data_IF_818167937320
#
_entry.id   IF_818167937320
#
_cell.length_a   1.000
_cell.length_b   1.000
_cell.length_c   1.000
_cell.angle_alpha   90.00
_cell.angle_beta   90.00
_cell.angle_gamma   90.00
#
_symmetry.space_group_name_H-M   'P 1'
#
loop_
_entity.id
_entity.type
_entity.pdbx_description
1 polymer ?
#
# COMPACT_ATOMS: atom_id res chain seq x y z
N UNK A 1 22.63 24.52 -0.28
CA UNK A 1 22.73 24.24 1.40
C UNK A 1 21.99 23.05 1.71
N UNK A 2 22.97 22.08 1.85
CA UNK A 2 22.43 20.58 2.17
C UNK A 2 21.10 20.84 3.66
N UNK A 3 20.33 19.91 3.55
CA UNK A 3 19.29 19.90 4.14
C UNK A 3 19.16 20.10 5.70
N UNK A 4 18.84 21.09 6.35
CA UNK A 4 18.96 21.49 7.83
C UNK A 4 17.85 20.01 8.39
N UNK A 5 18.29 19.69 9.13
CA UNK A 5 17.92 18.29 9.79
C UNK A 5 17.27 19.24 10.66
N UNK A 6 16.06 19.41 10.91
CA UNK A 6 14.79 19.55 11.75
C UNK A 6 15.44 18.39 13.02
N UNK A 7 15.80 19.04 14.18
CA UNK A 7 16.04 18.23 15.41
C UNK A 7 15.06 17.22 15.93
N UNK A 8 14.97 16.11 14.95
CA UNK A 8 13.76 15.24 15.39
C UNK A 8 14.43 14.39 16.91
N UNK A 9 13.25 14.75 17.85
CA UNK A 9 13.71 14.65 19.19
C UNK A 9 13.52 12.44 19.12
N UNK A 10 13.85 11.72 19.62
CA UNK A 10 14.11 10.77 20.17
C UNK A 10 13.23 9.78 19.91
N UNK A 11 12.25 10.25 19.55
CA UNK A 11 11.02 9.51 19.36
C UNK A 11 10.15 9.35 17.95
N UNK A 12 11.20 9.80 17.59
CA UNK A 12 10.67 10.09 15.68
C UNK A 12 11.46 8.54 14.74
N UNK A 13 11.86 8.10 15.30
CA UNK A 13 13.10 7.21 14.78
C UNK A 13 12.26 5.88 15.28
N UNK A 14 11.35 5.95 16.31
CA UNK A 14 10.48 4.64 17.18
C UNK A 14 9.07 4.87 16.33
N UNK A 15 8.76 5.50 15.74
CA UNK A 15 7.48 5.52 15.07
C UNK A 15 6.96 6.07 13.36
N UNK A 16 8.06 6.41 12.60
CA UNK A 16 8.77 6.55 11.40
C UNK A 16 7.80 7.91 11.50
N UNK A 17 8.60 8.51 10.15
CA UNK A 17 8.60 9.77 9.63
C UNK A 17 7.79 10.04 8.53
N UNK A 18 6.95 10.83 8.38
CA UNK A 18 5.80 11.24 7.01
C UNK A 18 6.65 12.27 6.63
N UNK A 19 6.92 12.12 5.10
CA UNK A 19 7.10 13.13 3.94
C UNK A 19 6.11 13.74 3.69
N UNK A 20 6.55 14.96 3.16
CA UNK A 20 5.48 16.17 2.43
C UNK A 20 4.29 15.12 1.65
N UNK A 21 4.57 14.32 0.42
CA UNK A 21 3.48 13.64 0.22
C UNK A 21 3.00 12.67 1.15
N UNK A 22 3.11 12.37 1.80
CA UNK A 22 2.21 11.66 2.89
C UNK A 22 1.09 12.54 3.96
N UNK A 23 1.70 13.55 4.76
CA UNK A 23 1.43 14.63 5.05
C UNK A 23 0.33 15.38 3.93
N UNK A 24 0.82 15.53 2.74
CA UNK A 24 -0.61 16.03 2.27
C UNK A 24 -1.60 15.30 2.00
N UNK A 25 -1.78 13.93 1.63
CA UNK A 25 -2.74 13.29 1.19
C UNK A 25 -3.67 12.84 2.73
N UNK A 26 -2.99 12.77 3.79
CA UNK A 26 -3.49 13.09 4.71
C UNK A 26 -4.50 14.11 5.46
N UNK A 27 -3.80 15.19 4.86
CA UNK A 27 -4.52 16.87 5.13
C UNK A 27 -5.82 16.59 4.28
N UNK A 28 -5.72 16.22 2.39
CA UNK A 28 -6.53 16.20 1.72
C UNK A 28 -7.78 15.45 1.69
N UNK A 29 -7.40 14.56 2.61
CA UNK A 29 -8.09 12.80 2.05
C UNK A 29 -8.28 12.57 0.61
N UNK A 30 -7.42 12.37 -0.20
CA UNK A 30 -6.99 12.24 -1.27
C UNK A 30 -5.98 12.05 -1.81
N UNK A 31 -4.93 11.20 -2.59
CA UNK A 31 -3.98 11.32 -3.60
C UNK A 31 -4.05 12.55 -4.56
N UNK A 32 -2.98 13.05 -4.72
CA UNK A 32 -2.11 14.17 -5.15
C UNK A 32 -1.12 14.10 -6.24
N UNK A 33 -1.83 14.90 -7.73
CA UNK A 33 -0.29 15.08 -8.45
C UNK A 33 0.11 16.03 -8.18
N UNK A 34 1.73 15.94 -7.63
CA UNK A 34 2.54 16.92 -7.55
C UNK A 34 3.45 17.77 -8.47
N UNK A 35 2.91 17.41 -9.73
CA UNK A 35 4.14 17.76 -11.05
C UNK A 35 4.70 18.72 -11.05
N UNK A 36 3.68 19.70 -10.44
CA UNK A 36 4.06 21.24 -10.36
C UNK A 36 4.74 21.83 -9.59
N UNK A 37 4.98 20.79 -8.25
CA UNK A 37 5.35 21.48 -6.86
C UNK A 37 6.81 20.67 -6.35
N UNK A 38 7.61 19.96 -7.31
CA UNK A 38 8.90 18.75 -6.88
C UNK A 38 9.47 19.06 -8.03
N UNK A 39 10.73 18.63 -7.86
CA UNK A 39 11.40 18.15 -8.82
C UNK A 39 11.83 16.56 -8.69
N UNK A 40 12.34 15.66 -9.30
CA UNK A 40 12.56 14.11 -8.86
C UNK A 40 13.86 14.25 -9.48
N UNK A 41 14.83 13.60 -9.06
CA UNK A 41 16.03 13.46 -8.94
C UNK A 41 16.42 11.74 -9.13
N UNK A 42 17.36 11.76 -9.23
CA UNK A 42 17.85 9.35 -9.09
C UNK A 42 18.83 9.64 -7.68
N UNK A 43 18.33 8.92 -6.79
CA UNK A 43 18.80 8.85 -5.47
C UNK A 43 20.41 7.90 -6.04
N UNK A 44 21.42 9.00 -5.20
CA UNK A 44 22.76 8.13 -5.36
C UNK A 44 23.05 7.08 -4.39
N UNK A 45 23.91 5.91 -5.29
CA UNK A 45 23.42 4.49 -4.42
C UNK A 45 22.49 3.69 -3.93
N UNK A 46 21.58 3.75 -4.66
CA UNK A 46 20.50 3.06 -4.50
C UNK A 46 20.50 1.59 -4.50
N UNK A 47 20.24 0.72 -3.82
CA UNK A 47 20.41 -0.81 -3.91
C UNK A 47 19.38 -1.74 -3.38
N UNK A 48 18.67 -2.21 -4.53
CA UNK A 48 17.76 -2.99 -4.30
C UNK A 48 17.56 -3.95 -3.21
N UNK A 49 18.97 -4.78 -3.52
CA UNK A 49 19.21 -5.97 -2.39
C UNK A 49 18.78 -5.15 -0.88
N UNK A 50 19.50 -4.26 -0.34
CA UNK A 50 18.61 -4.06 0.73
C UNK A 50 17.56 -3.72 0.68
N UNK A 51 16.09 -4.33 0.52
CA UNK A 51 14.89 -4.00 0.23
C UNK A 51 14.33 -5.33 0.75
N UNK A 52 12.84 -5.27 0.42
CA UNK A 52 11.93 -6.42 0.59
C UNK A 52 12.20 -7.08 -1.11
N UNK A 53 12.35 -6.60 -1.61
CA UNK A 53 12.35 -6.89 -3.64
C UNK A 53 13.88 -7.50 -3.85
N UNK A 54 14.60 -7.74 -3.04
CA UNK A 54 15.85 -8.45 -3.18
C UNK A 54 15.12 -9.85 -3.78
N UNK A 55 14.05 -10.42 -3.52
CA UNK A 55 13.56 -11.58 -4.24
C UNK A 55 13.43 -11.44 -5.18
N UNK A 56 12.97 -10.33 -5.49
CA UNK A 56 13.12 -10.24 -7.43
C UNK A 56 14.44 -10.62 -8.15
N UNK A 57 14.25 -12.25 -8.54
CA UNK A 57 14.99 -12.59 -9.62
C UNK A 57 15.09 -12.61 -10.72
N UNK A 58 13.61 -12.18 -11.56
CA UNK A 58 13.76 -11.74 -13.42
C UNK A 58 14.72 -10.51 -13.01
N UNK A 59 15.20 -10.03 -14.79
CA UNK A 59 15.63 -9.21 -14.92
C UNK A 59 14.58 -7.88 -15.07
N UNK A 60 13.80 -8.21 -15.66
CA UNK A 60 12.94 -7.11 -16.42
C UNK A 60 11.95 -6.52 -15.02
N UNK A 61 11.30 -7.31 -14.42
CA UNK A 61 10.60 -7.16 -12.69
C UNK A 61 12.01 -6.25 -12.10
N UNK A 62 12.55 -7.15 -12.36
CA UNK A 62 13.99 -6.07 -11.03
C UNK A 62 14.48 -4.49 -11.05
N UNK A 63 14.67 -4.62 -12.78
CA UNK A 63 15.17 -3.42 -13.28
C UNK A 63 13.68 -2.11 -13.32
N UNK A 64 12.34 -2.63 -13.31
CA UNK A 64 11.35 -1.83 -13.04
C UNK A 64 10.88 -1.59 -11.52
N UNK A 65 11.84 -2.58 -10.71
CA UNK A 65 11.63 -2.37 -9.60
C UNK A 65 12.25 -0.96 -9.07
N UNK A 66 13.70 -1.39 -9.50
CA UNK A 66 14.57 -0.27 -9.41
C UNK A 66 14.72 0.68 -9.75
N UNK A 67 13.90 0.92 -10.96
CA UNK A 67 13.79 2.72 -11.99
C UNK A 67 12.71 3.37 -10.95
N UNK A 68 11.64 2.86 -10.39
CA UNK A 68 10.88 3.20 -9.34
C UNK A 68 11.32 4.05 -7.87
N UNK A 69 12.52 2.86 -7.13
CA UNK A 69 12.53 2.75 -6.10
C UNK A 69 14.15 3.81 -5.75
N UNK A 70 14.63 4.09 -7.12
CA UNK A 70 15.92 4.86 -7.36
C UNK A 70 15.51 6.26 -7.65
N UNK A 71 14.74 7.06 -7.02
CA UNK A 71 14.13 8.22 -6.97
C UNK A 71 14.27 9.40 -5.69
N UNK A 72 14.75 10.45 -5.76
CA UNK A 72 14.52 11.76 -4.77
C UNK A 72 14.06 13.20 -4.95
N UNK A 73 13.08 13.23 -4.20
CA UNK A 73 11.90 14.42 -4.13
C UNK A 73 12.12 15.69 -3.90
N UNK A 74 12.50 16.65 -4.44
CA UNK A 74 13.06 18.16 -3.84
C UNK A 74 11.49 18.65 -4.33
N UNK A 75 11.22 19.44 -3.09
CA UNK A 75 9.49 20.49 -2.84
C UNK A 75 10.30 21.81 -2.95
N UNK A 76 8.70 22.82 -3.82
CA UNK A 76 9.35 23.69 -3.81
C UNK A 76 9.12 24.18 -1.98
N UNK A 77 9.67 25.45 -1.96
CA UNK A 77 9.35 26.46 -0.45
C UNK A 77 7.72 26.58 -0.22
N UNK A 78 6.99 27.10 -1.53
CA UNK A 78 5.89 27.18 -1.29
C UNK A 78 4.78 26.07 -0.66
N UNK A 79 5.11 24.82 -1.86
CA UNK A 79 4.51 23.49 -1.39
C UNK A 79 4.63 23.05 -0.22
N UNK A 80 5.71 23.38 0.38
CA UNK A 80 6.49 22.76 1.73
C UNK A 80 5.25 23.30 2.77
N UNK A 81 5.37 24.98 2.59
CA UNK A 81 4.88 25.48 4.08
C UNK A 81 3.53 25.56 3.45
N UNK A 82 2.52 25.27 2.73
CA UNK A 82 1.38 25.17 2.30
C UNK A 82 1.11 23.81 2.77
N UNK A 83 1.39 22.70 2.34
CA UNK A 83 1.61 21.45 2.91
C UNK A 83 1.67 21.18 5.02
N UNK A 84 2.79 21.77 5.40
CA UNK A 84 2.64 21.96 6.32
C UNK A 84 1.76 22.50 7.41
N UNK A 85 1.19 23.84 7.22
CA UNK A 85 -0.13 24.34 7.34
C UNK A 85 -1.38 23.86 7.41
N UNK A 86 -1.48 22.61 5.83
CA UNK A 86 -2.69 22.04 6.25
C UNK A 86 -2.79 20.65 6.95
N UNK A 87 -1.81 20.33 7.18
CA UNK A 87 -1.37 19.01 8.10
C UNK A 87 -1.18 19.19 9.55
N UNK A 88 -1.01 20.82 9.84
CA UNK A 88 -1.10 20.91 11.24
C UNK A 88 -2.77 21.05 12.04
N UNK A 89 -3.30 21.01 10.80
CA UNK A 89 -4.82 21.32 11.18
C UNK A 89 -5.37 19.75 11.40
N UNK A 90 -4.96 18.94 10.89
CA UNK A 90 -5.59 17.61 10.67
C UNK A 90 -5.23 17.27 12.61
N UNK A 91 -6.33 16.66 12.94
CA UNK A 91 -6.14 16.04 14.60
C UNK A 91 -4.95 15.26 14.98
N UNK A 92 -4.60 15.51 15.70
CA UNK A 92 -2.99 14.53 15.95
C UNK A 92 -3.32 13.20 15.93
N UNK A 93 -2.98 12.47 16.00
CA UNK A 93 -2.87 11.20 15.66
C UNK A 93 -2.81 10.75 17.52
N UNK A 94 -3.38 9.70 18.08
CA UNK A 94 -3.31 9.00 19.24
C UNK A 94 -1.96 8.33 19.07
N UNK A 95 -0.95 8.00 20.87
CA UNK A 95 0.15 7.26 20.26
C UNK A 95 -0.16 6.00 20.08
N UNK A 96 1.07 5.26 19.63
CA UNK A 96 0.13 3.97 19.30
C UNK A 96 0.51 3.30 20.68
N UNK A 97 -0.13 2.19 20.56
CA UNK A 97 -0.22 0.90 21.27
C UNK A 97 0.79 0.41 22.21
N UNK A 98 1.24 0.82 23.87
CA UNK A 98 3.02 -0.06 23.78
C UNK A 98 2.98 -1.01 23.85
N UNK A 99 2.22 -1.76 24.37
CA UNK A 99 2.02 -3.44 24.40
C UNK A 99 2.65 -3.89 22.51
N UNK A 100 1.68 -2.95 21.77
CA UNK A 100 1.98 -3.57 20.07
C UNK A 100 3.29 -2.85 19.89
N UNK A 101 3.40 -1.91 19.85
CA UNK A 101 4.97 -1.23 19.55
C UNK A 101 5.97 -1.86 20.54
N UNK A 102 5.94 -2.85 21.91
CA UNK A 102 7.32 -3.66 22.36
C UNK A 102 7.41 -5.00 21.47
N UNK A 103 5.98 -5.59 20.84
CA UNK A 103 5.72 -6.42 20.35
C UNK A 103 6.32 -6.35 18.51
N UNK A 104 5.64 -5.61 18.57
CA UNK A 104 6.87 -5.01 17.25
C UNK A 104 8.56 -5.12 17.51
N UNK A 105 8.77 -4.46 18.14
CA UNK A 105 10.11 -3.99 18.15
C UNK A 105 10.62 -5.35 18.81
N UNK A 106 10.57 -5.81 19.60
CA UNK A 106 11.20 -7.26 20.30
C UNK A 106 10.77 -8.73 20.05
N UNK A 107 9.84 -8.60 18.65
CA UNK A 107 9.63 -9.89 18.49
C UNK A 107 9.30 -10.17 16.92
N UNK A 108 9.31 -8.86 16.58
CA UNK A 108 9.35 -8.60 14.63
C UNK A 108 10.41 -8.05 14.14
N UNK A 109 10.79 -8.66 13.25
CA UNK A 109 11.71 -8.03 12.09
C UNK A 109 10.89 -6.92 11.25
N UNK A 110 10.90 -6.03 11.19
CA UNK A 110 10.70 -4.65 10.67
C UNK A 110 12.04 -4.20 9.63
N UNK A 111 13.19 -4.31 9.71
CA UNK A 111 13.64 -3.82 9.37
C UNK A 111 13.99 -3.82 8.08
N UNK A 112 13.92 -5.41 7.74
CA UNK A 112 14.15 -5.62 5.90
C UNK A 112 12.98 -5.36 4.94
N UNK A 113 11.84 -4.31 5.59
CA UNK A 113 11.11 -3.52 4.37
C UNK A 113 12.32 -2.81 3.49
N UNK A 114 12.76 -1.62 4.40
CA UNK A 114 12.89 -0.61 3.81
C UNK A 114 14.67 -0.58 4.29
N UNK A 115 15.61 -1.26 4.42
CA UNK A 115 17.10 -0.58 5.09
C UNK A 115 17.39 0.80 5.42
N UNK A 116 16.28 1.67 5.22
CA UNK A 116 16.57 3.19 5.95
C UNK A 116 15.69 3.51 7.10
N UNK A 117 14.44 2.76 7.17
CA UNK A 117 14.07 2.89 8.47
C UNK A 117 12.40 2.96 7.45
N UNK A 118 11.92 3.46 6.22
CA UNK A 118 11.31 4.20 5.51
C UNK A 118 9.53 3.13 5.35
N UNK A 119 10.12 2.09 6.44
CA UNK A 119 8.96 0.88 6.53
C UNK A 119 7.78 1.46 7.60
N UNK A 120 8.29 2.12 8.69
CA UNK A 120 7.67 2.74 9.50
C UNK A 120 6.91 3.82 9.77
N UNK A 121 7.44 4.56 8.37
CA UNK A 121 7.27 6.00 7.86
C UNK A 121 5.90 5.14 7.36
N UNK A 122 6.11 4.13 6.40
CA UNK A 122 4.60 3.61 5.50
C UNK A 122 3.34 3.78 6.84
N UNK A 123 4.05 2.54 7.72
CA UNK A 123 2.75 2.15 8.65
C UNK A 123 2.15 3.18 9.23
N UNK A 124 2.65 4.36 9.64
CA UNK A 124 2.08 5.21 10.13
C UNK A 124 1.87 6.10 9.39
N UNK A 125 2.08 6.43 7.86
CA UNK A 125 0.95 7.29 6.77
C UNK A 125 -0.61 5.88 7.11
N UNK A 126 -0.31 4.95 6.78
CA UNK A 126 -1.25 4.10 6.78
C UNK A 126 -2.53 4.22 7.83
N UNK A 127 -1.74 4.42 9.22
CA UNK A 127 -2.46 4.10 10.35
C UNK A 127 -3.38 5.98 10.35
N UNK A 128 -2.60 6.86 10.15
CA UNK A 128 -2.34 8.18 10.08
C UNK A 128 -4.29 8.80 9.08
N UNK A 129 -3.83 7.69 8.26
CA UNK A 129 -4.61 8.20 7.44
C UNK A 129 -6.20 7.24 7.66
N UNK A 130 -5.78 6.03 8.06
CA UNK A 130 -7.40 5.62 8.12
C UNK A 130 -8.22 5.98 9.62
N UNK A 131 -7.09 6.80 10.40
CA UNK A 131 -7.75 7.62 11.63
C UNK A 131 -8.57 8.32 11.01
N UNK A 132 -8.04 9.34 10.05
CA UNK A 132 -8.91 10.36 9.99
C UNK A 132 -9.97 10.03 8.91
N UNK A 133 -9.40 9.04 8.05
CA UNK A 133 -10.28 9.20 7.00
C UNK A 133 -11.57 7.78 6.73
N UNK A 134 -11.31 6.83 7.99
CA UNK A 134 -11.70 5.74 7.68
C UNK A 134 -12.42 5.59 8.92
N UNK A 135 -13.34 6.35 9.54
CA UNK A 135 -14.22 6.27 10.53
C UNK A 135 -14.87 5.35 10.73
N UNK A 136 -14.82 4.77 11.85
CA UNK A 136 -15.78 3.33 12.57
C UNK A 136 -15.09 2.50 12.54
N UNK A 137 -13.58 2.41 11.59
CA UNK A 137 -12.68 1.13 11.57
C UNK A 137 -11.62 1.57 12.31
N UNK A 138 -11.16 -0.06 12.52
CA UNK A 138 -9.71 0.56 13.34
C UNK A 138 -8.53 0.62 13.06
N UNK A 139 -7.64 2.02 13.20
CA UNK A 139 -6.47 2.55 12.31
C UNK A 139 -5.17 0.86 12.91
N UNK A 140 -5.61 0.24 13.91
CA UNK A 140 -4.21 -0.57 14.15
C UNK A 140 -4.32 -1.69 13.01
N UNK A 141 -5.71 -1.92 12.31
CA UNK A 141 -5.32 -2.99 11.00
C UNK A 141 -4.29 -2.53 9.98
N UNK A 142 -4.69 -0.76 9.82
CA UNK A 142 -3.79 -0.52 8.83
C UNK A 142 -1.84 -0.22 9.64
N UNK A 143 -2.05 -0.20 10.95
CA UNK A 143 -0.27 -0.14 11.65
C UNK A 143 0.13 -1.71 11.41
N UNK A 144 -1.12 -2.35 11.48
CA UNK A 144 -0.36 -3.73 11.21
C UNK A 144 -0.50 -4.76 10.00
N UNK A 145 -0.65 -4.18 8.97
CA UNK A 145 -1.09 -4.54 7.94
C UNK A 145 -0.22 -5.90 7.05
N UNK A 146 1.00 -5.64 7.48
CA UNK A 146 2.07 -6.18 6.79
C UNK A 146 2.89 -7.32 8.14
N UNK A 147 2.15 -7.53 9.29
CA UNK A 147 3.07 -7.76 10.30
C UNK A 147 3.22 -9.50 9.90
N UNK A 148 1.95 -10.13 9.25
CA UNK A 148 1.90 -11.30 8.43
C UNK A 148 2.02 -11.71 7.29
N UNK A 149 2.81 -10.81 6.89
CA UNK A 149 3.31 -10.89 5.45
C UNK A 149 3.13 -9.86 4.61
N UNK A 150 3.91 -9.69 3.75
CA UNK A 150 3.93 -8.00 2.76
C UNK A 150 3.99 -8.82 1.21
N UNK A 151 4.05 -7.92 0.35
CA UNK A 151 3.82 -8.32 -1.44
C UNK A 151 4.82 -9.78 -1.42
N UNK A 152 6.35 -10.01 -1.28
CA UNK A 152 6.64 -11.24 -1.12
C UNK A 152 6.47 -12.06 0.01
N UNK A 153 7.40 -13.12 0.06
CA UNK A 153 7.67 -14.32 0.54
C UNK A 153 8.40 -13.43 2.05
N UNK A 154 8.45 -12.43 2.51
CA UNK A 154 8.84 -11.94 3.32
C UNK A 154 7.71 -11.90 4.86
N UNK A 155 8.22 -11.95 5.89
CA UNK A 155 7.46 -12.20 7.21
C UNK A 155 8.22 -11.35 8.31
N UNK A 156 7.66 -10.50 8.36
CA UNK A 156 7.75 -9.93 9.90
C UNK A 156 7.65 -10.47 11.14
N UNK A 157 6.81 -11.10 11.07
CA UNK A 157 6.32 -12.53 12.47
C UNK A 157 6.36 -13.62 11.99
N UNK A 158 7.32 -14.76 12.78
CA UNK A 158 6.80 -16.23 12.69
C UNK A 158 5.46 -16.18 13.30
N UNK A 159 4.66 -17.08 12.55
CA UNK A 159 3.74 -17.57 12.24
C UNK A 159 3.25 -18.30 13.74
N UNK A 160 4.35 -19.29 14.96
CA UNK A 160 4.33 -19.63 16.24
C UNK A 160 4.07 -18.27 17.08
N UNK A 161 4.06 -17.15 17.17
CA UNK A 161 3.68 -15.85 17.59
C UNK A 161 2.39 -15.58 17.24
N UNK A 162 1.40 -15.77 16.52
CA UNK A 162 0.12 -15.93 16.45
C UNK A 162 -0.74 -15.38 17.55
N UNK A 163 -0.53 -16.50 18.26
CA UNK A 163 -1.51 -16.37 19.42
C UNK A 163 -1.05 -15.11 20.78
N UNK A 164 0.01 -15.01 20.64
CA UNK A 164 0.33 -13.63 21.27
C UNK A 164 0.32 -12.28 20.60
N UNK A 165 0.06 -12.29 19.07
CA UNK A 165 -0.09 -11.08 18.56
C UNK A 165 -1.86 -10.75 18.98
N UNK A 166 -2.66 -12.19 19.06
CA UNK A 166 -4.12 -12.02 19.31
C UNK A 166 -4.34 -11.68 20.75
N UNK A 167 -3.73 -12.07 21.84
CA UNK A 167 -3.71 -11.14 23.04
C UNK A 167 -4.03 -9.64 22.75
N UNK A 168 -3.06 -9.37 22.02
CA UNK A 168 -3.10 -7.50 22.03
C UNK A 168 -3.98 -6.49 20.85
N UNK A 169 -4.67 -7.65 20.46
CA UNK A 169 -5.41 -7.10 19.05
C UNK A 169 -7.46 -7.70 19.72
N UNK A 170 -8.18 -7.10 19.16
CA UNK A 170 -9.60 -7.42 19.46
C UNK A 170 -9.88 -8.65 18.46
N UNK A 171 -11.29 -8.94 18.28
CA UNK A 171 -11.54 -10.31 17.01
C UNK A 171 -11.52 -9.69 15.75
N UNK A 172 -12.27 -8.11 15.81
CA UNK A 172 -12.16 -7.83 14.48
C UNK A 172 -11.12 -7.32 13.81
N UNK A 173 -10.07 -6.51 14.80
CA UNK A 173 -8.41 -6.33 14.38
C UNK A 173 -7.83 -7.43 13.65
N UNK A 174 -7.43 -8.31 14.55
CA UNK A 174 -7.09 -9.57 14.17
C UNK A 174 -7.29 -9.96 13.07
N UNK A 175 -8.82 -10.01 12.37
CA UNK A 175 -9.50 -10.82 11.37
C UNK A 175 -8.81 -10.16 9.98
N UNK A 176 -8.93 -8.47 10.05
CA UNK A 176 -8.48 -8.22 9.02
C UNK A 176 -7.03 -8.00 8.83
N UNK A 177 -6.19 -8.31 9.87
CA UNK A 177 -5.00 -8.29 10.06
C UNK A 177 -4.57 -9.10 9.82
N UNK A 178 -5.02 -10.53 9.28
CA UNK A 178 -5.14 -11.99 9.01
C UNK A 178 -5.26 -12.01 7.51
N UNK A 179 -6.51 -11.57 7.24
CA UNK A 179 -6.97 -11.51 5.85
C UNK A 179 -5.92 -10.20 4.82
N UNK A 180 -5.34 -9.40 5.50
CA UNK A 180 -5.08 -8.41 4.75
C UNK A 180 -3.63 -8.73 3.42
N UNK A 181 -2.61 -9.60 3.77
CA UNK A 181 -1.72 -9.89 3.11
C UNK A 181 -2.06 -11.02 1.76
N UNK A 182 -3.55 -11.46 2.15
CA UNK A 182 -3.80 -12.88 1.16
C UNK A 182 -4.58 -12.05 0.02
N UNK A 183 -5.33 -10.73 0.78
CA UNK A 183 -6.47 -10.21 -0.11
C UNK A 183 -5.55 -9.09 -1.24
N UNK A 184 -4.66 -8.68 -0.46
CA UNK A 184 -3.52 -7.98 -1.50
C UNK A 184 -2.97 -9.18 -2.38
N UNK A 185 -2.39 -10.43 -2.36
CA UNK A 185 -2.04 -11.35 -3.05
C UNK A 185 -3.36 -12.00 -4.05
N UNK A 186 -4.38 -11.73 -3.47
CA UNK A 186 -5.57 -12.86 -4.63
C UNK A 186 -5.99 -11.30 -5.65
N UNK A 187 -5.78 -10.43 -5.41
CA UNK A 187 -6.17 -8.48 -6.14
C UNK A 187 -4.94 -8.53 -6.98
N UNK A 188 -3.86 -8.78 -6.52
CA UNK A 188 -2.86 -8.96 -7.47
C UNK A 188 -2.48 -9.90 -8.56
N UNK A 189 -3.03 -11.05 -8.36
CA UNK A 189 -3.02 -12.05 -9.03
C UNK A 189 -4.43 -12.14 -9.86
N UNK A 190 -5.25 -11.25 -10.13
CA UNK A 190 -5.84 -10.18 -10.43
C UNK A 190 -7.22 -11.14 -11.23
N UNK A 191 -7.62 -12.46 -10.24
CA UNK A 191 -8.65 -12.89 -10.83
C UNK A 191 -10.09 -12.61 -10.37
N UNK A 192 -10.12 -11.65 -8.59
CA UNK A 192 -10.61 -12.06 -8.12
C UNK A 192 -10.86 -10.02 -8.43
N UNK A 193 -10.17 -9.22 -8.67
CA UNK A 193 -10.01 -8.07 -9.17
C UNK A 193 -11.19 -7.77 -10.61
N UNK A 194 -10.42 -9.06 -11.16
CA UNK A 194 -11.19 -9.37 -12.62
C UNK A 194 -12.89 -9.78 -12.23
N UNK A 195 -13.59 -10.30 -11.45
CA UNK A 195 -14.74 -10.74 -11.20
C UNK A 195 -15.02 -9.68 -10.42
N UNK A 196 -15.04 -8.82 -9.45
CA UNK A 196 -14.75 -7.63 -8.44
C UNK A 196 -15.59 -6.42 -9.85
N UNK A 197 -14.39 -6.55 -10.77
CA UNK A 197 -14.91 -5.64 -11.91
C UNK A 197 -16.43 -5.62 -12.56
N UNK A 198 -16.32 -7.03 -12.77
CA UNK A 198 -17.64 -7.36 -13.61
C UNK A 198 -18.75 -7.19 -13.17
N UNK A 199 -18.97 -7.80 -12.08
CA UNK A 199 -19.82 -7.70 -11.10
C UNK A 199 -20.51 -6.83 -9.79
N UNK A 200 -19.58 -5.33 -9.95
CA UNK A 200 -19.35 -4.29 -9.12
C UNK A 200 -20.88 -3.98 -8.64
N UNK A 201 -21.67 -3.74 -9.48
CA UNK A 201 -23.24 -3.40 -8.77
C UNK A 201 -24.08 -4.79 -7.92
N UNK A 202 -23.70 -5.95 -8.36
CA UNK A 202 -24.66 -6.73 -8.51
C UNK A 202 -24.09 -7.76 -7.09
N UNK A 203 -22.65 -7.84 -6.68
CA UNK A 203 -22.31 -8.31 -5.71
C UNK A 203 -22.69 -7.95 -4.65
N UNK A 204 -22.55 -6.37 -4.25
CA UNK A 204 -23.70 -5.78 -2.61
C UNK A 204 -24.81 -6.51 -2.59
N UNK A 205 -25.54 -6.95 -2.98
CA UNK A 205 -27.00 -7.49 -3.37
C UNK A 205 -26.94 -9.03 -2.77
N UNK A 206 -25.61 -9.73 -3.81
CA UNK A 206 -26.16 -11.42 -3.58
C UNK A 206 -24.60 -11.98 -2.76
N UNK A 207 -23.78 -11.07 -3.19
CA UNK A 207 -22.51 -11.58 -1.86
C UNK A 207 -22.42 -11.97 -0.29
N UNK A 208 -22.40 -13.39 0.15
CA UNK A 208 -22.91 -13.54 1.40
C UNK A 208 -21.24 -13.51 2.09
N UNK A 209 -20.15 -14.06 1.44
CA UNK A 209 -19.11 -14.12 2.11
C UNK A 209 -17.66 -14.56 1.21
N UNK A 210 -16.84 -14.13 1.38
CA UNK A 210 -15.39 -15.01 0.52
C UNK A 210 -14.88 -15.87 1.65
N UNK A 211 -14.28 -17.33 0.98
CA UNK A 211 -13.62 -18.03 1.65
C UNK A 211 -11.60 -17.43 0.60
N UNK A 212 -11.12 -18.21 1.59
CA UNK A 212 -9.29 -17.99 0.83
C UNK A 212 -8.26 -18.71 1.78
N UNK A 213 -7.31 -18.34 1.75
CA UNK A 213 -6.17 -18.91 2.57
C UNK A 213 -4.97 -18.19 3.13
N UNK A 214 -4.67 -18.07 4.16
CA UNK A 214 -4.25 -17.09 4.97
C UNK A 214 -2.21 -17.03 4.61
N UNK A 215 -1.60 -16.06 4.14
CA UNK A 215 -0.38 -16.62 3.52
C UNK A 215 0.66 -17.05 4.14
N UNK A 216 0.68 -16.98 5.58
CA UNK A 216 2.12 -17.22 6.58
C UNK A 216 2.44 -18.93 6.49
N UNK A 217 0.88 -19.81 6.67
CA UNK A 217 1.07 -20.96 6.73
C UNK A 217 -0.49 -21.64 6.30
N UNK A 218 -1.03 -20.95 5.45
CA UNK A 218 -2.55 -21.46 4.52
C UNK A 218 -3.34 -21.99 5.39
N UNK A 219 -3.89 -21.67 6.53
CA UNK A 219 -5.08 -21.27 7.14
C UNK A 219 -6.26 -20.75 6.48
N UNK A 220 -7.03 -21.63 6.71
CA UNK A 220 -8.81 -21.18 5.96
C UNK A 220 -8.80 -20.02 6.71
N UNK A 221 -9.33 -18.80 5.77
CA UNK A 221 -9.84 -17.94 6.57
C UNK A 221 -11.30 -17.47 5.75
N UNK A 222 -12.24 -17.00 6.33
CA UNK A 222 -13.48 -16.63 5.72
C UNK A 222 -13.96 -14.96 5.93
N UNK A 223 -14.35 -14.38 5.47
CA UNK A 223 -14.67 -13.26 5.54
C UNK A 223 -16.07 -13.14 5.18
N UNK A 224 -17.13 -12.56 6.21
CA UNK A 224 -18.60 -11.90 5.46
C UNK A 224 -18.42 -11.21 4.62
N UNK A 225 -19.45 -10.51 3.61
CA UNK A 225 -19.58 -9.66 2.72
C UNK A 225 -18.87 -8.45 3.38
N UNK A 226 -19.96 -7.59 4.81
CA UNK A 226 -19.62 -6.73 5.10
C UNK A 226 -17.86 -6.78 5.40
N UNK A 227 -17.30 -7.54 5.93
CA UNK A 227 -15.90 -7.35 6.40
C UNK A 227 -15.17 -7.70 5.04
N UNK A 228 -15.41 -8.33 4.07
CA UNK A 228 -14.61 -8.10 2.81
C UNK A 228 -14.82 -6.83 2.43
N UNK A 229 -16.21 -6.15 2.34
CA UNK A 229 -16.04 -4.84 1.66
C UNK A 229 -15.10 -3.58 2.32
N UNK A 230 -14.90 -4.20 3.68
CA UNK A 230 -14.22 -3.43 4.93
C UNK A 230 -12.52 -3.66 4.62
N UNK A 231 -11.91 -4.65 4.53
CA UNK A 231 -11.01 -5.27 4.25
C UNK A 231 -10.94 -4.79 2.98
N UNK A 232 -11.18 -4.58 1.66
CA UNK A 232 -10.72 -4.20 0.31
C UNK A 232 -10.70 -1.97 0.83
N UNK A 233 -11.82 -2.00 1.34
CA UNK A 233 -10.94 0.01 1.68
C UNK A 233 -9.79 -0.23 2.61
N UNK A 234 -9.32 -0.76 3.12
CA UNK A 234 -8.10 -1.13 3.73
C UNK A 234 -7.01 -1.36 2.72
N UNK A 235 -7.47 -2.11 2.02
CA UNK A 235 -6.25 -2.36 0.34
C UNK A 235 -6.15 -1.40 -0.32
N UNK A 236 -7.56 -0.33 -0.50
CA UNK A 236 -7.40 1.11 -1.10
C UNK A 236 -6.31 1.50 -0.40
N UNK A 237 -6.81 2.55 0.71
CA UNK A 237 -5.85 3.03 1.41
C UNK A 237 -4.48 2.74 1.58
N UNK A 238 -4.17 1.59 1.73
CA UNK A 238 -2.92 1.09 1.19
C UNK A 238 -1.76 1.11 0.03
N UNK A 239 -2.66 1.50 -0.93
CA UNK A 239 -2.30 1.37 -2.12
C UNK A 239 -2.28 3.15 -2.38
N UNK A 240 -1.91 4.35 -1.48
CA UNK A 240 -2.56 5.43 -1.76
C UNK A 240 -0.25 5.85 -1.80
N UNK A 241 0.10 4.98 -0.85
CA UNK A 241 1.32 5.43 -0.79
C UNK A 241 2.19 5.06 -1.98
N UNK A 242 1.51 4.03 -2.51
CA UNK A 242 2.08 3.23 -4.07
C UNK A 242 1.76 3.98 -5.02
N UNK A 243 1.41 5.47 -5.14
CA UNK A 243 0.65 6.06 -6.04
C UNK A 243 2.08 6.83 -6.85
N UNK A 244 2.22 7.27 -7.58
CA UNK A 244 3.23 8.28 -8.10
C UNK A 244 3.22 9.36 -7.90
N UNK A 245 4.36 9.49 -7.03
CA UNK A 245 4.13 11.33 -6.48
C UNK A 245 3.76 12.46 -7.52
N UNK A 246 3.87 12.22 -8.99
CA UNK A 246 3.55 13.46 -10.15
C UNK A 246 3.17 12.68 -11.09
N UNK A 247 3.29 13.38 -11.98
CA UNK A 247 3.22 13.17 -13.73
C UNK A 247 1.90 11.92 -14.47
N UNK A 248 0.87 11.70 -12.89
CA UNK A 248 0.06 10.67 -13.46
C UNK A 248 -0.49 10.42 -14.75
N UNK A 249 -0.67 11.44 -15.07
CA UNK A 249 -1.09 11.40 -17.17
C UNK A 249 -0.09 10.19 -17.86
N UNK A 250 0.94 10.48 -17.37
CA UNK A 250 2.11 9.26 -17.88
C UNK A 250 2.42 7.76 -17.08
N UNK A 251 1.74 7.62 -16.41
CA UNK A 251 1.88 6.99 -15.22
C UNK A 251 0.38 6.12 -14.66
N UNK A 252 -0.16 6.39 -15.89
CA UNK A 252 -2.00 5.52 -15.76
C UNK A 252 -1.63 3.83 -16.21
N UNK A 253 0.12 3.57 -16.60
CA UNK A 253 0.07 2.61 -16.95
C UNK A 253 1.23 1.64 -16.16
N UNK A 254 1.27 2.43 -14.70
CA UNK A 254 2.27 2.11 -13.56
C UNK A 254 1.00 0.81 -12.72
N UNK A 255 1.70 -0.10 -12.34
CA UNK A 255 1.00 -1.78 -11.94
C UNK A 255 0.09 -1.10 -10.67
N UNK A 256 0.48 -0.64 -9.84
CA UNK A 256 0.11 0.09 -8.45
C UNK A 256 -0.92 1.28 -8.68
N UNK A 257 -0.59 1.71 -9.57
CA UNK A 257 -2.06 2.98 -10.50
C UNK A 257 -3.11 2.72 -11.03
N UNK A 258 -2.40 1.44 -11.92
CA UNK A 258 -4.16 0.64 -12.64
C UNK A 258 -4.86 -0.59 -11.41
N UNK A 259 -3.90 -0.93 -10.23
CA UNK A 259 -4.34 -1.29 -9.58
C UNK A 259 -5.25 -0.59 -8.28
N UNK A 260 -4.82 0.81 -8.00
CA UNK A 260 -5.67 1.70 -7.29
C UNK A 260 -6.57 1.98 -7.75
N UNK A 261 -6.99 2.24 -9.36
CA UNK A 261 -7.52 2.89 -10.11
C UNK A 261 -9.20 1.78 -10.14
N UNK A 262 -8.43 0.23 -10.70
CA UNK A 262 -9.51 -0.40 -10.61
C UNK A 262 -10.29 -0.75 -9.41
N UNK A 263 -9.57 -0.67 -7.97
CA UNK A 263 -10.40 -1.04 -6.64
C UNK A 263 -11.47 0.24 -6.30
N UNK A 264 -10.88 1.15 -6.57
CA UNK A 264 -11.18 2.43 -6.44
C UNK A 264 -12.60 2.15 -7.16
N UNK A 265 -12.49 2.03 -8.74
CA UNK A 265 -13.72 1.93 -9.05
C UNK A 265 -14.93 0.62 -8.81
N UNK A 266 -14.04 -0.63 -8.34
CA UNK A 266 -14.83 -1.51 -7.38
C UNK A 266 -15.71 -0.98 -6.60
N UNK A 267 -15.21 -0.42 -5.74
CA UNK A 267 -15.62 0.46 -4.10
C UNK A 267 -16.80 1.45 -4.96
N UNK A 268 -16.44 2.14 -5.73
CA UNK A 268 -17.22 3.38 -6.05
C UNK A 268 -18.50 2.55 -7.24
N UNK A 269 -18.20 2.03 -8.06
CA UNK A 269 -19.60 0.83 -8.62
C UNK A 269 -20.18 0.32 -8.11
N UNK A 270 -20.03 -0.12 -6.40
CA UNK A 270 -20.40 -0.85 -5.41
C UNK A 270 -21.16 -0.48 -4.34
N UNK A 271 -21.35 1.01 -4.76
CA UNK A 271 -21.49 1.87 -3.05
C UNK A 271 -20.84 1.26 -1.88
N UNK A 272 -19.68 1.06 -2.31
CA UNK A 272 -18.73 0.30 -0.97
C UNK A 272 -17.79 0.98 -0.32
N UNK A 273 -17.24 2.48 -1.16
CA UNK A 273 -16.33 3.52 -0.90
C UNK A 273 -16.71 3.58 0.48
N UNK A 274 -16.37 3.52 1.60
CA UNK A 274 -16.87 4.08 3.14
C UNK A 274 -15.12 4.74 3.75
N UNK A 275 -13.83 4.48 2.76
CA UNK A 275 -12.90 5.05 3.19
C UNK A 275 -13.13 6.33 2.85
N UNK A 276 -13.02 7.77 2.74
CA UNK A 276 -12.52 9.09 2.28
C UNK A 276 -11.21 9.08 1.47
N UNK A 277 -11.50 9.03 0.14
CA UNK A 277 -10.53 8.98 -0.95
C UNK A 277 -11.15 9.79 -1.73
N UNK A 278 -11.10 10.58 -1.83
CA UNK A 278 -11.82 12.28 -2.86
C UNK A 278 -10.22 11.98 -4.15
N UNK A 279 -10.83 11.43 -5.11
CA UNK A 279 -10.05 10.74 -6.27
C UNK A 279 -10.80 11.53 -7.26
N UNK A 280 -10.38 12.30 -8.23
CA UNK A 280 -11.09 12.71 -9.43
C UNK A 280 -9.55 12.34 -10.42
N UNK A 281 -9.36 11.61 -11.00
CA UNK A 281 -8.62 11.92 -12.64
C UNK A 281 -8.01 12.59 -13.16
N UNK A 282 -9.16 13.93 -13.33
CA UNK A 282 -9.45 14.71 -14.21
C UNK A 282 -9.10 15.82 -13.36
N UNK A 283 -8.08 15.65 -11.74
CA UNK A 283 -7.52 16.69 -11.31
C UNK A 283 -5.71 16.57 -11.43
N UNK A 284 -5.10 15.42 -12.55
CA UNK A 284 -4.01 15.29 -13.07
C UNK A 284 -3.19 16.36 -13.45
N UNK A 285 -1.98 16.95 -12.83
CA UNK A 285 -1.56 17.69 -13.39
C UNK A 285 -0.76 18.00 -15.10
N UNK A 286 -0.54 19.01 -15.67
CA UNK A 286 -0.35 18.65 -17.02
C UNK A 286 1.21 18.30 -16.45
N UNK A 287 2.09 17.38 -17.65
CA UNK A 287 3.28 16.60 -17.13
C UNK A 287 4.09 17.93 -16.83
N UNK A 288 5.04 17.72 -15.89
CA UNK A 288 6.22 18.50 -15.90
C UNK A 288 7.77 17.57 -15.71
N UNK A 289 8.44 18.59 -16.75
CA UNK A 289 9.74 17.74 -16.93
C UNK A 289 10.40 17.82 -16.05
N UNK A 290 10.44 18.60 -14.96
CA UNK A 290 11.38 19.08 -13.29
C UNK A 290 10.83 17.70 -12.74
N UNK A 291 9.28 17.17 -12.60
CA UNK A 291 8.81 16.31 -12.05
C UNK A 291 9.14 14.67 -12.81
N UNK A 292 10.01 14.87 -13.53
CA UNK A 292 10.73 13.47 -14.20
C UNK A 292 12.27 13.44 -13.60
N UNK A 293 12.27 12.16 -13.69
CA UNK A 293 14.01 11.78 -13.47
C UNK A 293 14.47 11.23 -14.52
N UNK A 294 15.75 11.58 -14.99
CA UNK A 294 16.36 11.25 -16.26
C UNK A 294 15.80 10.11 -16.95
N UNK A 295 15.73 9.90 -17.99
CA UNK A 295 15.47 8.65 -18.79
C UNK A 295 17.03 7.71 -19.18
N UNK A 296 16.62 6.45 -18.94
CA UNK A 296 17.10 5.45 -18.87
C UNK A 296 16.89 4.58 -19.65
N UNK A 297 17.81 3.29 -19.79
CA UNK A 297 17.39 2.30 -20.93
C UNK A 297 15.98 1.10 -19.99
N UNK A 298 16.20 1.36 -18.71
CA UNK A 298 14.76 0.58 -17.56
C UNK A 298 13.52 1.55 -17.68
N UNK A 299 13.70 2.59 -17.69
CA UNK A 299 12.70 3.32 -17.90
C UNK A 299 12.18 3.44 -19.28
N UNK A 300 12.52 3.85 -20.31
CA UNK A 300 12.73 3.09 -21.90
C UNK A 300 11.52 1.83 -22.22
N UNK A 301 12.41 1.30 -21.45
CA UNK A 301 12.00 -0.39 -21.76
C UNK A 301 10.20 -0.47 -20.91
N UNK A 302 10.28 0.15 -19.65
CA UNK A 302 9.01 0.58 -19.21
C UNK A 302 7.78 1.26 -19.61
N UNK A 303 8.55 1.91 -20.71
CA UNK A 303 7.57 2.87 -21.50
C UNK A 303 6.45 2.04 -22.54
N UNK A 304 7.65 1.00 -23.54
CA UNK A 304 7.48 0.33 -24.33
C UNK A 304 6.11 -0.87 -23.80
N UNK A 305 6.70 -1.15 -23.03
CA UNK A 305 5.86 -3.12 -22.50
C UNK A 305 4.52 -2.58 -22.48
N UNK A 306 3.53 -3.23 -23.45
CA UNK A 306 1.80 -2.89 -23.16
C UNK A 306 1.71 -3.37 -21.55
N UNK A 307 -0.04 -2.62 -21.34
CA UNK A 307 -0.24 -2.78 -19.60
C UNK A 307 -0.70 -4.18 -19.43
N UNK A 308 -0.92 -4.60 -20.77
CA UNK A 308 -1.25 -6.36 -20.17
C UNK A 308 -0.39 -7.24 -20.36
N UNK A 309 1.08 -7.33 -21.10
CA UNK A 309 2.31 -7.51 -20.45
C UNK A 309 2.69 -7.46 -18.82
N UNK A 310 2.79 -6.13 -18.87
CA UNK A 310 3.01 -5.96 -17.32
C UNK A 310 2.10 -6.48 -16.10
N UNK A 311 0.73 -6.49 -16.54
CA UNK A 311 -0.35 -7.50 -15.84
C UNK A 311 -0.15 -8.56 -15.48
N UNK A 312 0.28 -9.41 -16.44
CA UNK A 312 1.11 -10.98 -16.80
C UNK A 312 1.98 -10.98 -15.61
N UNK A 313 3.01 -10.30 -16.06
CA UNK A 313 4.13 -10.19 -15.42
C UNK A 313 4.12 -10.21 -13.30
N UNK A 314 2.88 -9.68 -13.55
CA UNK A 314 2.96 -9.07 -12.15
C UNK A 314 2.23 -10.52 -11.47
N UNK A 315 0.92 -10.99 -12.01
CA UNK A 315 0.62 -12.64 -11.91
C UNK A 315 1.28 -13.31 -11.74
N UNK A 316 2.05 -13.54 -12.49
CA UNK A 316 3.09 -14.59 -12.50
C UNK A 316 4.24 -14.40 -11.69
N UNK A 317 4.77 -13.47 -10.69
CA UNK A 317 5.42 -12.99 -9.25
C UNK A 317 4.65 -13.57 -8.31
N UNK A 318 3.43 -12.66 -8.18
CA UNK A 318 2.60 -13.27 -7.14
C UNK A 318 1.99 -15.12 -6.93
N UNK A 319 2.25 -15.86 -8.73
CA UNK A 319 1.78 -16.77 -8.60
C UNK A 319 3.06 -17.70 -7.70
N UNK A 320 4.52 -17.21 -7.95
CA UNK A 320 5.32 -17.93 -7.90
C UNK A 320 5.72 -17.55 -6.43
N UNK A 321 5.91 -16.29 -5.94
CA UNK A 321 5.68 -16.46 -4.58
C UNK A 321 5.15 -17.10 -3.49
N UNK A 322 3.47 -17.34 -3.96
CA UNK A 322 2.90 -18.45 -3.68
C UNK A 322 3.30 -19.52 -3.91
N UNK A 323 3.19 -20.03 -4.73
CA UNK A 323 4.21 -21.66 -4.91
C UNK A 323 5.37 -22.06 -3.97
N UNK A 324 6.24 -20.90 -3.87
CA UNK A 324 7.48 -21.22 -3.47
C UNK A 324 7.11 -21.17 -1.55
N UNK A 325 5.85 -21.00 -0.77
CA UNK A 325 5.61 -21.34 0.25
C UNK A 325 4.08 -21.94 0.45
N UNK A 326 3.81 -22.45 -0.68
CA UNK A 326 2.51 -23.53 -0.58
C UNK A 326 1.31 -22.68 0.19
N UNK A 327 1.48 -21.61 -0.33
CA UNK A 327 0.08 -20.67 -0.28
C UNK A 327 -1.07 -21.01 -1.47
N UNK A 328 -2.09 -21.21 -1.18
CA UNK A 328 -2.97 -21.27 -2.28
C UNK A 328 -3.54 -20.11 -2.48
N UNK A 329 -3.61 -19.56 -3.80
CA UNK A 329 -4.34 -18.69 -4.04
C UNK A 329 -6.14 -18.58 -4.70
N UNK A 330 -6.18 -19.60 -4.42
CA UNK A 330 -7.61 -20.48 -4.42
C UNK A 330 -8.57 -19.29 -3.62
N UNK A 331 -9.98 -19.27 -3.91
CA UNK A 331 -10.78 -18.61 -3.08
C UNK A 331 -12.08 -18.78 -3.62
N UNK A 332 -13.09 -18.64 -2.96
CA UNK A 332 -14.81 -19.09 -3.28
C UNK A 332 -15.88 -17.55 -3.08
N UNK A 333 -16.27 -16.68 -3.66
CA UNK A 333 -17.43 -16.23 -3.54
C UNK A 333 -18.79 -17.15 -3.57
N UNK A 334 -19.54 -16.86 -2.11
CA UNK A 334 -20.24 -17.73 -1.90
C UNK A 334 -21.51 -16.61 -2.04
N UNK A 335 -22.33 -16.80 -3.33
CA UNK A 335 -23.15 -15.95 -3.14
C UNK A 335 -24.89 -16.62 -3.14
N UNK A 336 -25.90 -15.56 -2.25
CA UNK A 336 -27.07 -15.72 -2.41
C UNK A 336 -28.01 -16.39 -3.14
N UNK A 337 -28.33 -17.35 -3.23
CA UNK A 337 -29.33 -17.64 -4.63
C UNK A 337 -30.21 -16.41 -5.30
N UNK A 338 -30.52 -16.54 -6.21
CA UNK A 338 -31.70 -15.08 -7.08
C UNK A 338 -33.12 -15.32 -6.58
#
# INVERSE_FOLDING_TARGET
>A
MAPTQEEGGTDDLQYGVLDLRRKAMIAEGKPIDHAGSIIVQRADGFDLDKTIFKSVDKKLPRMMAQERLSVEVYWSDRSTTQISESFNKVPAAPRFDAPILEFMQTECNFCMEHADGSFMDHLRFCFEYSMVHFKGHSPRVMFLHSILGVGTNYFPMEKEKIPKLRELLNEVEMKHIEAFPSILRLLYHGQLMDELLADAETLPKTLQSISFHRVIDNEELVLTADEFWVALNYQLMHQLDFLPVANWAEAVDDQFFVFFLGLYEVLTRAGKLEAEVNFDLKMATPPSDLARPSMTLGRFINKIVPGTVKKNIARQTVARFSELINHSLDYKLTLSSP
#
